data_IF_512251798448
#
_entry.id   IF_512251798448
#
_cell.length_a   1.000
_cell.length_b   1.000
_cell.length_c   1.000
_cell.angle_alpha   90.00
_cell.angle_beta   90.00
_cell.angle_gamma   90.00
#
_symmetry.space_group_name_H-M   'P 1'
#
loop_
_entity.id
_entity.type
_entity.pdbx_description
1 polymer ?
#
# COMPACT_ATOMS: atom_id res chain seq x y z
N UNK A 1 12.69 37.79 53.81
CA UNK A 1 13.59 37.61 52.74
C UNK A 1 14.94 36.98 52.44
N UNK A 2 15.06 35.90 52.15
CA UNK A 2 16.04 34.90 51.95
C UNK A 2 17.26 35.26 50.93
N UNK A 3 18.47 36.34 51.33
CA UNK A 3 19.01 36.13 50.38
C UNK A 3 19.83 35.33 49.73
N UNK A 4 19.47 34.86 48.38
CA UNK A 4 19.86 33.87 47.46
C UNK A 4 21.13 34.97 46.88
N UNK A 5 22.54 34.36 47.26
CA UNK A 5 23.72 34.86 46.72
C UNK A 5 23.99 34.39 45.60
N UNK A 6 24.18 36.21 44.65
CA UNK A 6 24.42 35.77 43.18
C UNK A 6 25.38 34.60 43.14
N UNK A 7 26.18 34.13 43.67
CA UNK A 7 27.22 32.81 43.21
C UNK A 7 26.23 31.41 43.44
N UNK A 8 25.32 31.69 44.19
CA UNK A 8 24.23 30.40 44.44
C UNK A 8 23.40 30.37 43.01
N UNK A 9 22.69 31.11 42.79
CA UNK A 9 21.58 31.15 41.30
C UNK A 9 23.29 31.04 40.06
N UNK A 10 24.20 31.48 40.01
CA UNK A 10 25.20 31.17 38.78
C UNK A 10 25.55 29.61 39.25
N UNK A 11 25.50 28.99 40.30
CA UNK A 11 25.78 27.35 40.11
C UNK A 11 24.48 26.62 39.64
N UNK A 12 23.35 27.15 40.35
CA UNK A 12 22.26 26.35 40.19
C UNK A 12 21.91 26.47 38.76
N UNK A 13 22.35 27.57 38.12
CA UNK A 13 21.76 27.47 36.82
C UNK A 13 22.90 27.37 35.51
N UNK A 14 24.22 26.97 36.36
CA UNK A 14 24.98 25.56 35.47
C UNK A 14 24.57 24.47 35.99
N UNK A 15 24.80 23.94 36.85
CA UNK A 15 24.10 22.11 36.92
C UNK A 15 23.13 22.40 35.87
N UNK A 16 22.04 23.12 36.32
CA UNK A 16 20.49 22.95 35.64
C UNK A 16 20.93 22.71 33.80
N UNK A 17 21.86 23.91 33.02
CA UNK A 17 22.63 23.64 31.76
C UNK A 17 23.24 22.87 31.86
N UNK A 18 24.03 22.18 32.70
CA UNK A 18 24.90 20.58 32.16
C UNK A 18 23.96 19.42 32.09
N UNK A 19 23.24 19.93 33.45
CA UNK A 19 21.91 18.37 33.10
C UNK A 19 21.39 18.45 31.85
N UNK A 20 20.91 19.52 31.98
CA UNK A 20 19.65 19.63 30.67
C UNK A 20 20.42 19.35 29.10
N UNK A 21 22.42 20.11 28.98
CA UNK A 21 22.95 19.03 28.34
C UNK A 21 23.04 17.89 27.93
N UNK A 22 23.16 16.90 28.99
CA UNK A 22 23.48 15.90 29.63
C UNK A 22 22.12 14.94 29.15
N UNK A 23 21.15 15.72 29.08
CA UNK A 23 19.91 15.08 28.54
C UNK A 23 19.94 15.18 26.70
N UNK A 24 20.04 16.19 26.72
CA UNK A 24 20.25 16.24 24.87
C UNK A 24 21.17 15.19 24.38
N UNK A 25 22.47 15.03 25.31
CA UNK A 25 23.31 14.17 24.53
C UNK A 25 23.30 13.16 25.14
N UNK A 26 22.56 12.91 25.74
CA UNK A 26 21.65 11.00 25.90
C UNK A 26 20.64 10.99 25.00
N UNK A 27 20.01 11.99 24.44
CA UNK A 27 19.23 11.88 22.95
C UNK A 27 20.06 11.38 21.65
N UNK A 28 21.64 11.17 21.83
CA UNK A 28 22.01 10.86 20.57
C UNK A 28 21.83 9.31 20.35
N UNK A 29 21.23 8.73 19.42
CA UNK A 29 21.66 7.76 19.19
C UNK A 29 21.19 6.04 19.73
N UNK A 30 20.20 5.84 20.33
CA UNK A 30 20.07 4.59 19.82
C UNK A 30 18.85 4.75 18.98
N UNK A 31 19.37 4.62 17.55
CA UNK A 31 18.34 4.66 16.41
C UNK A 31 17.82 2.72 17.03
N UNK A 32 16.73 2.60 17.53
CA UNK A 32 16.61 1.14 17.29
C UNK A 32 16.29 0.38 15.93
N UNK A 33 17.65 -0.80 16.11
CA UNK A 33 17.93 -1.40 15.05
C UNK A 33 16.35 -1.89 14.24
N UNK A 34 16.32 -1.39 13.09
CA UNK A 34 15.65 -1.79 12.69
C UNK A 34 16.05 -3.54 11.75
N UNK A 35 15.11 -4.19 11.18
CA UNK A 35 15.22 -5.60 10.48
C UNK A 35 15.55 -4.79 9.24
N UNK A 36 15.47 -3.89 8.44
CA UNK A 36 15.73 -3.49 7.25
C UNK A 36 17.08 -2.27 6.85
N UNK A 37 17.34 -2.31 5.94
CA UNK A 37 18.30 -1.39 5.25
C UNK A 37 17.82 -0.01 4.99
N UNK A 38 18.20 0.68 5.04
CA UNK A 38 17.16 2.32 4.36
C UNK A 38 18.35 3.09 3.36
N UNK A 39 17.77 3.83 2.36
CA UNK A 39 18.47 4.33 1.48
C UNK A 39 17.60 6.23 1.97
N UNK A 40 18.08 6.80 2.39
CA UNK A 40 16.90 8.14 2.50
C UNK A 40 17.27 9.22 1.85
N UNK A 41 16.54 10.53 1.14
CA UNK A 41 16.52 11.55 0.85
C UNK A 41 17.61 11.61 -0.52
N UNK A 42 16.91 10.24 -1.11
CA UNK A 42 17.59 10.33 -2.52
C UNK A 42 16.38 11.02 -3.54
N UNK A 43 17.28 11.85 -4.35
CA UNK A 43 16.35 12.77 -5.65
C UNK A 43 16.36 11.71 -6.54
N UNK A 44 14.94 11.95 -6.89
CA UNK A 44 14.30 11.07 -7.95
C UNK A 44 14.58 11.77 -9.26
N UNK A 45 13.59 12.93 -8.84
CA UNK A 45 13.32 14.26 -10.00
C UNK A 45 13.78 15.69 -9.72
N UNK A 46 14.21 16.33 -10.25
CA UNK A 46 14.54 17.85 -10.49
C UNK A 46 13.76 18.41 -11.36
N UNK A 47 12.63 19.67 -10.65
CA UNK A 47 12.30 20.15 -11.47
C UNK A 47 12.24 21.94 -11.59
N UNK A 48 13.27 22.46 -12.31
CA UNK A 48 14.31 23.93 -11.66
C UNK A 48 15.18 23.31 -10.68
N UNK A 49 14.37 23.92 -9.49
CA UNK A 49 15.43 24.02 -8.02
C UNK A 49 14.22 23.33 -7.30
N UNK A 50 13.46 22.67 -7.36
CA UNK A 50 12.83 21.79 -6.71
C UNK A 50 13.10 20.16 -6.76
N UNK A 51 14.07 19.45 -5.85
CA UNK A 51 13.91 18.27 -5.69
C UNK A 51 12.52 17.44 -5.34
N UNK A 52 12.48 16.55 -5.54
CA UNK A 52 11.20 15.31 -5.40
C UNK A 52 12.36 14.17 -5.05
N UNK A 53 12.09 13.87 -3.82
CA UNK A 53 12.80 12.70 -2.88
C UNK A 53 12.31 11.53 -2.96
N UNK A 54 12.60 10.34 -2.97
CA UNK A 54 12.37 8.92 -2.36
C UNK A 54 13.00 8.40 -1.84
N UNK A 55 12.65 7.43 -0.36
CA UNK A 55 13.33 6.34 0.62
C UNK A 55 12.78 5.40 0.36
N UNK A 56 14.18 4.51 0.44
CA UNK A 56 14.18 3.44 -0.33
C UNK A 56 14.09 2.56 1.32
N UNK A 57 13.48 1.40 1.68
CA UNK A 57 13.66 0.35 2.73
C UNK A 57 14.02 -1.24 2.09
N UNK A 58 15.02 -1.75 2.74
CA UNK A 58 15.30 -3.03 1.58
C UNK A 58 15.62 -4.28 2.89
N UNK A 59 15.16 -5.14 2.56
CA UNK A 59 15.48 -6.74 3.65
C UNK A 59 16.86 -6.55 3.64
N UNK A 60 17.29 -6.89 5.15
CA UNK A 60 18.58 -7.09 5.58
C UNK A 60 19.37 -8.11 4.94
N UNK A 61 18.98 -9.16 4.50
CA UNK A 61 19.69 -9.84 3.80
C UNK A 61 20.38 -9.55 2.82
N UNK A 62 21.48 -9.41 2.51
CA UNK A 62 22.14 -9.45 1.37
C UNK A 62 22.53 -10.40 0.04
N UNK A 63 21.40 -10.56 -0.20
CA UNK A 63 20.54 -11.66 -1.28
C UNK A 63 20.66 -10.75 -2.64
N UNK A 64 21.67 -11.38 -3.61
CA UNK A 64 21.54 -10.95 -4.71
C UNK A 64 20.50 -10.57 -5.54
N UNK A 65 19.54 -11.06 -5.21
CA UNK A 65 18.25 -11.33 -5.35
C UNK A 65 17.40 -9.74 -6.15
N UNK A 66 17.02 -10.05 -7.31
CA UNK A 66 15.75 -8.76 -7.51
C UNK A 66 14.19 -9.09 -6.76
N UNK A 67 13.74 -7.98 -6.40
CA UNK A 67 12.62 -8.23 -5.58
C UNK A 67 11.50 -7.71 -5.92
N UNK A 68 10.48 -8.07 -5.84
CA UNK A 68 8.90 -6.93 -6.13
C UNK A 68 9.45 -5.55 -4.85
N UNK A 69 8.71 -5.09 -5.74
CA UNK A 69 8.55 -3.28 -4.69
C UNK A 69 7.80 -2.63 -4.78
N UNK A 70 7.23 -2.65 -3.93
CA UNK A 70 6.21 -1.49 -3.76
C UNK A 70 6.71 -0.42 -3.52
N UNK A 71 5.96 0.91 -4.66
CA UNK A 71 6.11 2.08 -4.87
C UNK A 71 4.94 2.90 -4.14
N UNK A 72 5.64 3.30 -2.50
CA UNK A 72 4.42 4.22 -1.78
C UNK A 72 3.67 5.54 -2.14
N UNK A 73 2.77 6.14 -2.25
CA UNK A 73 2.39 7.54 -2.11
C UNK A 73 1.13 7.80 -0.83
N UNK A 74 1.94 9.04 -0.27
CA UNK A 74 1.38 9.14 1.11
C UNK A 74 -0.15 10.29 0.88
N UNK A 75 -0.57 10.45 1.83
CA UNK A 75 -2.08 10.99 1.77
C UNK A 75 -1.79 12.30 1.98
N UNK A 76 -2.97 12.94 2.13
CA UNK A 76 -3.12 14.57 2.48
C UNK A 76 -3.55 15.31 1.88
N UNK A 77 -4.51 14.90 0.66
CA UNK A 77 -5.29 15.64 -0.14
C UNK A 77 -4.81 16.28 -1.18
N UNK A 78 -3.98 15.59 -2.00
CA UNK A 78 -2.59 15.97 -2.45
C UNK A 78 -2.19 17.70 -2.28
N UNK A 79 -2.06 17.97 -1.27
CA UNK A 79 -2.00 18.97 -0.44
C UNK A 79 -0.91 19.30 0.43
N UNK A 80 -0.63 18.39 1.04
CA UNK A 80 0.09 18.15 2.35
C UNK A 80 0.62 16.34 2.35
N UNK A 81 1.25 16.44 3.55
CA UNK A 81 1.98 15.22 3.52
C UNK A 81 3.57 14.91 2.93
N UNK A 82 3.91 13.81 3.51
CA UNK A 82 5.77 13.14 2.79
C UNK A 82 5.72 12.11 2.67
N UNK A 83 6.99 11.58 1.66
CA UNK A 83 7.06 10.46 1.68
C UNK A 83 7.58 9.39 3.28
N UNK A 84 7.68 10.29 3.75
CA UNK A 84 7.68 9.74 5.31
C UNK A 84 6.59 9.00 6.24
N UNK A 85 5.64 9.66 5.88
CA UNK A 85 4.38 9.23 6.47
C UNK A 85 3.72 8.09 5.98
N UNK A 86 3.65 6.88 6.95
CA UNK A 86 3.35 5.52 6.99
C UNK A 86 4.30 4.52 6.07
N UNK A 87 5.58 4.98 5.66
CA UNK A 87 6.90 4.52 5.34
C UNK A 87 7.49 3.55 6.53
N UNK A 88 8.02 4.33 7.51
CA UNK A 88 8.83 3.10 8.84
C UNK A 88 7.52 1.57 8.50
N UNK A 89 5.90 1.79 8.70
CA UNK A 89 5.14 0.49 9.71
C UNK A 89 4.87 -0.23 8.08
N UNK A 90 4.89 0.47 6.66
CA UNK A 90 5.00 -0.89 5.81
C UNK A 90 6.56 -1.53 5.62
N UNK A 91 7.47 -0.70 5.85
CA UNK A 91 8.79 -1.20 5.67
C UNK A 91 8.77 -2.66 7.08
N UNK A 92 8.57 -2.20 7.87
CA UNK A 92 8.43 -3.17 9.52
C UNK A 92 7.61 -3.90 8.81
N UNK A 93 6.54 -4.23 7.79
CA UNK A 93 5.35 -4.87 7.29
C UNK A 93 6.59 -6.46 6.49
N UNK A 94 6.75 -5.55 5.14
CA UNK A 94 7.04 -6.20 4.08
C UNK A 94 8.65 -6.56 3.72
N UNK A 95 9.16 -5.95 4.35
CA UNK A 95 10.69 -6.59 4.56
C UNK A 95 11.24 -7.21 4.66
N UNK A 96 10.90 -8.26 6.16
CA UNK A 96 11.18 -9.72 6.69
C UNK A 96 10.94 -10.83 5.63
N UNK A 97 9.89 -9.91 4.83
CA UNK A 97 9.39 -11.03 3.66
C UNK A 97 10.58 -10.84 2.67
N UNK A 98 10.79 -10.01 2.50
CA UNK A 98 11.70 -10.19 1.24
C UNK A 98 11.43 -8.88 -0.28
N UNK A 99 10.27 -8.20 0.10
CA UNK A 99 9.85 -7.26 -0.36
C UNK A 99 10.55 -5.87 -0.38
N UNK A 100 10.89 -5.13 -1.11
CA UNK A 100 11.23 -3.66 -1.11
C UNK A 100 9.91 -2.75 -0.72
N UNK A 101 10.57 -1.36 -0.45
CA UNK A 101 9.16 -0.10 -0.44
C UNK A 101 10.12 1.04 -0.85
N UNK A 102 9.54 1.78 -1.71
CA UNK A 102 10.30 2.72 -2.16
C UNK A 102 8.99 3.84 -2.01
N UNK A 103 9.19 5.13 -0.98
CA UNK A 103 8.16 6.07 -0.81
C UNK A 103 8.86 6.99 -1.20
N UNK A 104 7.71 8.14 -1.68
CA UNK A 104 8.07 9.07 -3.33
C UNK A 104 7.44 10.36 -2.71
N UNK A 105 7.72 11.43 -2.78
CA UNK A 105 7.12 12.73 -2.40
C UNK A 105 6.55 12.75 -4.13
N UNK A 106 5.85 14.24 -4.22
CA UNK A 106 5.22 14.12 -5.37
C UNK A 106 4.94 16.06 -5.17
N UNK A 107 4.77 16.80 -6.13
CA UNK A 107 4.45 18.16 -5.98
C UNK A 107 2.72 18.32 -5.54
N UNK A 108 2.54 19.05 -4.73
CA UNK A 108 1.32 19.28 -4.25
C UNK A 108 0.62 20.73 -4.45
N UNK A 109 -0.56 21.07 -4.66
CA UNK A 109 -1.22 21.68 -4.15
C UNK A 109 -1.46 23.01 -3.48
N UNK A 110 -1.48 24.31 -3.27
CA UNK A 110 -1.40 24.97 -4.86
C UNK A 110 -0.57 25.23 -5.73
N UNK A 111 0.70 24.89 -5.57
CA UNK A 111 1.71 25.83 -6.77
C UNK A 111 1.71 24.70 -7.54
N UNK A 112 1.37 23.13 -7.61
CA UNK A 112 1.75 22.62 -8.28
C UNK A 112 0.27 21.54 -8.62
N UNK A 113 -0.66 21.74 -9.56
CA UNK A 113 -1.67 21.03 -9.87
C UNK A 113 -1.68 19.55 -10.89
N UNK A 114 -2.73 18.56 -11.06
CA UNK A 114 -2.67 18.16 -12.24
C UNK A 114 -2.76 18.85 -13.74
N UNK A 115 -1.41 18.24 -14.12
CA UNK A 115 -0.56 16.78 -14.26
C UNK A 115 0.48 16.63 -13.07
N UNK A 116 0.92 17.42 -13.04
CA UNK A 116 2.20 17.55 -12.10
C UNK A 116 2.77 16.27 -11.05
N UNK A 117 1.48 15.93 -10.39
CA UNK A 117 1.44 15.66 -9.54
C UNK A 117 1.36 13.89 -9.23
N UNK A 118 0.76 13.34 -11.13
CA UNK A 118 0.55 12.07 -11.93
C UNK A 118 1.55 11.70 -12.69
N UNK A 119 2.08 12.80 -13.43
CA UNK A 119 4.16 13.22 -13.56
C UNK A 119 4.75 12.19 -13.21
N UNK A 120 4.79 13.36 -11.66
CA UNK A 120 5.82 12.65 -10.75
C UNK A 120 5.92 11.49 -10.46
N UNK A 121 4.26 10.75 -9.83
CA UNK A 121 3.94 9.53 -9.18
C UNK A 121 4.41 8.25 -10.94
N UNK A 122 4.21 8.65 -12.01
CA UNK A 122 4.05 7.60 -12.90
C UNK A 122 5.89 7.75 -13.21
N UNK A 123 6.62 8.52 -13.41
CA UNK A 123 8.19 9.19 -13.33
C UNK A 123 8.41 7.92 -12.06
N UNK A 124 8.22 8.15 -10.83
CA UNK A 124 8.87 7.19 -10.22
C UNK A 124 9.00 5.48 -10.25
N UNK A 125 8.02 5.13 -11.28
CA UNK A 125 7.46 3.92 -11.43
C UNK A 125 9.02 3.59 -12.78
N UNK A 126 9.10 4.56 -13.60
CA UNK A 126 10.02 4.54 -14.01
C UNK A 126 11.93 4.65 -13.96
N UNK A 127 11.91 5.70 -12.51
CA UNK A 127 13.23 5.59 -11.74
C UNK A 127 13.41 4.48 -11.13
N UNK A 128 12.50 3.79 -10.79
CA UNK A 128 12.93 2.37 -9.74
C UNK A 128 13.47 1.48 -10.98
N UNK A 129 12.65 1.37 -12.10
CA UNK A 129 13.11 0.60 -13.45
C UNK A 129 14.42 1.02 -13.71
N UNK A 130 14.61 1.83 -14.17
CA UNK A 130 15.83 2.69 -14.29
C UNK A 130 17.17 1.96 -13.42
N UNK A 131 16.76 2.50 -12.25
CA UNK A 131 17.63 1.80 -10.90
C UNK A 131 17.83 0.78 -10.50
N UNK A 132 17.00 -0.40 -11.56
CA UNK A 132 16.51 -1.62 -10.47
C UNK A 132 17.52 -2.90 -10.32
N UNK A 133 18.78 -2.58 -10.53
CA UNK A 133 20.37 -3.18 -10.13
C UNK A 133 20.59 -2.65 -9.17
N UNK A 134 20.57 -1.42 -8.86
CA UNK A 134 21.33 -0.47 -7.55
C UNK A 134 20.53 -0.88 -6.31
N UNK A 135 18.97 -1.02 -6.29
CA UNK A 135 17.79 -1.04 -5.21
C UNK A 135 17.47 -2.85 -5.04
N UNK A 136 18.48 -3.68 -5.93
CA UNK A 136 17.70 -4.78 -6.09
C UNK A 136 16.24 -4.89 -6.04
N UNK A 137 15.69 -4.49 -7.39
CA UNK A 137 13.79 -4.18 -7.70
C UNK A 137 14.25 -5.46 -8.89
N UNK A 138 13.15 -5.81 -8.95
CA UNK A 138 12.43 -6.79 -10.18
C UNK A 138 11.56 -5.64 -11.11
N UNK A 139 12.11 -5.24 -12.34
CA UNK A 139 11.19 -3.96 -13.12
C UNK A 139 10.31 -4.34 -13.54
N UNK A 140 9.91 -5.60 -13.03
CA UNK A 140 8.31 -6.57 -14.03
C UNK A 140 7.55 -6.92 -12.49
N UNK A 141 8.00 -6.56 -11.65
CA UNK A 141 7.22 -6.70 -10.01
C UNK A 141 6.96 -5.19 -9.55
N UNK A 142 6.53 -4.16 -9.62
CA UNK A 142 6.62 -3.15 -9.03
C UNK A 142 5.04 -3.03 -8.84
N UNK A 143 4.71 -3.02 -7.29
CA UNK A 143 3.29 -2.73 -7.37
C UNK A 143 3.12 -1.18 -6.95
N UNK A 144 2.23 -0.40 -7.29
CA UNK A 144 1.61 0.67 -6.82
C UNK A 144 0.75 0.92 -5.90
N UNK A 145 1.23 1.78 -4.60
CA UNK A 145 0.48 1.39 -3.28
C UNK A 145 0.40 3.51 -2.80
N UNK A 146 -0.94 3.33 -1.81
CA UNK A 146 -0.46 4.46 -1.10
C UNK A 146 -2.21 4.45 -0.38
N UNK A 147 -2.17 5.99 0.54
CA UNK A 147 -3.64 6.04 1.12
C UNK A 147 -4.25 6.98 1.09
N UNK A 148 -5.73 7.71 1.02
CA UNK A 148 -6.25 8.88 0.92
C UNK A 148 -6.30 9.41 -0.29
N UNK A 149 -5.61 10.35 -0.04
CA UNK A 149 -5.24 11.07 -1.94
C UNK A 149 -3.64 10.30 -2.68
N UNK A 150 -3.31 9.96 -1.87
CA UNK A 150 -2.10 8.90 -2.28
C UNK A 150 -2.57 7.48 -2.50
N UNK A 151 -3.74 6.73 -2.41
CA UNK A 151 -4.76 5.69 -2.70
C UNK A 151 -5.45 6.62 -4.49
N UNK A 152 -5.84 7.26 -3.95
CA UNK A 152 -6.29 7.92 -5.62
C UNK A 152 -5.11 8.23 -6.73
N UNK A 153 -4.61 8.55 -6.17
CA UNK A 153 -2.94 8.96 -7.44
C UNK A 153 -2.67 7.86 -7.47
N UNK A 154 -2.34 6.50 -6.80
CA UNK A 154 -1.98 5.10 -7.18
C UNK A 154 -2.64 4.55 -8.01
N UNK A 155 -4.05 4.60 -7.83
CA UNK A 155 -5.11 4.09 -8.58
C UNK A 155 -5.14 4.69 -9.46
N UNK A 156 -4.67 6.19 -10.27
CA UNK A 156 -4.99 6.21 -11.47
C UNK A 156 -3.70 5.79 -11.88
N UNK A 157 -2.48 5.73 -10.95
CA UNK A 157 -1.02 4.92 -12.04
C UNK A 157 -1.07 3.77 -11.74
N UNK A 158 -1.89 3.01 -11.43
CA UNK A 158 -2.25 1.57 -11.52
C UNK A 158 -3.39 1.17 -13.05
N UNK A 159 -4.38 2.13 -13.15
CA UNK A 159 -5.16 1.93 -14.31
C UNK A 159 -4.82 2.24 -15.33
N UNK A 160 -3.93 3.62 -15.88
CA UNK A 160 -4.10 4.18 -16.46
C UNK A 160 -2.77 4.16 -17.27
N UNK A 161 -2.62 4.16 -19.03
CA UNK A 161 -1.55 3.63 -19.66
C UNK A 161 -0.72 4.38 -19.47
N UNK A 162 0.49 4.31 -19.86
CA UNK A 162 2.06 4.91 -19.98
C UNK A 162 2.07 6.34 -21.01
N UNK A 163 1.50 7.33 -20.37
CA UNK A 163 1.37 8.44 -20.77
C UNK A 163 2.74 9.44 -20.67
N UNK A 164 3.38 8.84 -21.45
CA UNK A 164 5.05 9.15 -22.34
C UNK A 164 4.63 10.60 -22.59
N UNK A 165 5.15 11.71 -21.45
CA UNK A 165 5.37 13.19 -22.36
C UNK A 165 6.84 12.51 -22.51
N UNK A 166 7.05 12.91 -23.53
CA UNK A 166 8.87 13.06 -24.11
C UNK A 166 9.65 14.25 -23.33
N UNK A 167 8.92 15.28 -22.63
CA UNK A 167 9.61 16.08 -21.75
C UNK A 167 10.34 15.04 -20.32
N UNK A 168 9.90 14.18 -20.13
CA UNK A 168 9.73 12.89 -18.77
C UNK A 168 11.24 12.63 -18.30
N UNK A 169 12.10 12.63 -19.46
CA UNK A 169 13.57 12.19 -19.23
C UNK A 169 14.03 11.13 -19.52
N UNK A 170 12.96 9.45 -19.50
CA UNK A 170 12.75 8.08 -19.12
C UNK A 170 12.25 7.62 -19.89
N UNK A 171 11.79 7.92 -20.81
CA UNK A 171 11.01 7.46 -22.37
C UNK A 171 11.00 6.03 -22.32
N UNK A 172 12.31 5.71 -21.75
CA UNK A 172 12.30 3.97 -22.29
C UNK A 172 11.81 3.37 -21.27
N UNK A 173 11.09 3.70 -20.29
CA UNK A 173 10.45 2.84 -19.21
C UNK A 173 9.17 3.04 -19.17
N UNK A 174 8.00 1.86 -19.29
CA UNK A 174 6.64 1.99 -18.52
C UNK A 174 6.80 2.32 -17.39
N UNK A 175 5.55 3.36 -17.09
CA UNK A 175 4.86 3.88 -16.12
C UNK A 175 4.38 2.54 -15.18
N UNK A 176 3.63 1.90 -16.22
CA UNK A 176 2.76 0.70 -15.77
C UNK A 176 3.19 0.09 -14.45
N UNK A 177 2.50 -0.74 -13.12
CA UNK A 177 2.77 -1.10 -12.23
C UNK A 177 2.13 -2.08 -13.02
N UNK A 178 2.43 -3.74 -11.98
CA UNK A 178 1.80 -4.91 -11.91
C UNK A 178 0.85 -5.45 -11.00
N UNK A 179 1.02 -4.51 -10.36
CA UNK A 179 -0.52 -4.20 -9.31
C UNK A 179 -0.76 -3.64 -8.17
N UNK A 180 -1.73 -3.12 -7.44
CA UNK A 180 -2.02 -1.81 -6.89
C UNK A 180 -2.55 -2.26 -5.63
N UNK A 181 -2.17 -1.78 -4.77
CA UNK A 181 -2.78 -1.78 -3.15
C UNK A 181 -3.43 0.03 -2.73
N UNK A 182 -4.70 -0.26 -2.24
CA UNK A 182 -4.96 1.16 -2.65
C UNK A 182 -5.90 1.58 -1.06
N UNK A 183 -5.86 2.39 0.25
CA UNK A 183 -6.36 2.61 1.07
C UNK A 183 -7.14 3.94 1.47
N UNK A 184 -8.35 3.82 1.80
CA UNK A 184 -9.35 4.53 1.65
C UNK A 184 -9.09 6.34 0.68
N UNK A 185 -9.17 5.53 -0.71
CA UNK A 185 -8.58 6.34 -1.71
C UNK A 185 -10.10 6.88 -2.27
N UNK A 186 -10.46 7.92 -3.18
CA UNK A 186 -11.66 8.13 -4.49
C UNK A 186 -11.16 8.03 -5.59
N UNK A 187 -11.98 7.20 -6.27
CA UNK A 187 -11.47 6.68 -7.73
C UNK A 187 -11.97 7.01 -8.61
N UNK A 188 -13.38 7.54 -8.53
CA UNK A 188 -14.27 8.25 -9.71
C UNK A 188 -14.86 9.65 -8.94
N UNK A 189 -14.08 10.62 -9.95
CA UNK A 189 -14.27 12.32 -9.50
C UNK A 189 -15.23 12.94 -10.37
N UNK A 190 -15.52 12.52 -11.59
CA UNK A 190 -16.81 12.68 -12.20
C UNK A 190 -17.89 12.18 -12.12
N UNK A 191 -18.14 11.20 -10.83
CA UNK A 191 -19.68 11.64 -10.31
C UNK A 191 -19.41 11.80 -9.12
N UNK A 192 -20.19 13.31 -9.03
CA UNK A 192 -20.37 14.27 -7.84
C UNK A 192 -21.22 13.44 -6.74
N UNK A 193 -21.87 12.48 -6.72
CA UNK A 193 -22.82 11.66 -5.88
C UNK A 193 -22.03 11.00 -5.32
N UNK A 194 -20.73 10.02 -5.97
CA UNK A 194 -20.21 9.57 -5.21
C UNK A 194 -19.09 9.85 -4.43
N UNK A 195 -18.80 11.22 -4.55
CA UNK A 195 -17.85 11.79 -3.07
C UNK A 195 -18.67 13.02 -2.12
N UNK A 196 -19.75 12.89 -2.72
CA UNK A 196 -20.46 13.88 -1.59
C UNK A 196 -20.00 15.64 -1.50
N UNK A 197 -20.31 16.50 -0.69
CA UNK A 197 -19.91 17.78 -0.58
C UNK A 197 -18.63 17.67 -0.37
N UNK A 198 -17.88 16.56 -0.24
CA UNK A 198 -16.28 16.75 0.33
C UNK A 198 -15.39 16.18 -0.94
N UNK A 199 -15.05 17.46 -1.74
CA UNK A 199 -14.46 17.55 -2.49
C UNK A 199 -12.49 18.37 -2.17
N UNK A 200 -12.06 18.09 -1.68
CA UNK A 200 -10.48 19.01 -1.26
C UNK A 200 -9.78 18.51 -2.51
N UNK A 201 -10.06 17.33 -3.37
CA UNK A 201 -9.07 17.16 -4.89
C UNK A 201 -9.22 18.08 -5.75
N UNK A 202 -10.82 18.26 -5.82
CA UNK A 202 -11.06 19.37 -7.35
C UNK A 202 -10.20 20.65 -7.19
N UNK A 203 -9.71 21.13 -6.31
CA UNK A 203 -8.87 22.04 -6.53
C UNK A 203 -7.52 21.94 -6.79
N UNK A 204 -7.24 20.72 -6.67
CA UNK A 204 -5.59 20.23 -6.78
C UNK A 204 -6.06 19.69 -8.17
N UNK A 205 -7.34 19.59 -9.03
CA UNK A 205 -7.86 19.22 -10.65
C UNK A 205 -7.90 20.49 -11.18
N UNK A 206 -7.54 21.77 -10.71
CA UNK A 206 -7.86 22.80 -11.12
C UNK A 206 -8.81 23.31 -11.90
N UNK A 207 -10.14 22.76 -11.32
CA UNK A 207 -11.42 22.95 -11.97
C UNK A 207 -11.64 22.96 -13.52
N UNK A 208 -10.95 22.13 -14.38
CA UNK A 208 -10.97 21.79 -15.20
C UNK A 208 -11.63 20.39 -15.42
N UNK A 209 -12.79 20.34 -16.34
CA UNK A 209 -13.32 18.68 -16.37
C UNK A 209 -12.92 17.71 -17.16
N UNK A 210 -12.01 17.82 -18.22
CA UNK A 210 -10.97 16.85 -18.32
C UNK A 210 -9.88 16.54 -17.42
N UNK A 211 -9.44 17.18 -16.60
CA UNK A 211 -8.70 16.56 -15.45
C UNK A 211 -9.14 15.73 -14.37
N UNK A 212 -10.68 16.25 -14.13
CA UNK A 212 -11.20 15.29 -13.73
C UNK A 212 -11.68 13.80 -13.96
N UNK A 213 -12.05 13.73 -15.19
CA UNK A 213 -12.00 12.74 -15.94
C UNK A 213 -10.80 11.72 -15.88
N UNK A 214 -9.47 12.47 -16.42
CA UNK A 214 -7.91 11.93 -15.84
C UNK A 214 -7.42 11.02 -14.99
N UNK A 215 -8.02 11.81 -13.91
CA UNK A 215 -7.68 11.39 -12.64
C UNK A 215 -8.35 10.71 -11.81
N UNK A 216 -9.53 10.27 -12.56
CA UNK A 216 -10.76 9.66 -12.34
C UNK A 216 -10.07 7.60 -12.70
N UNK A 217 -9.85 7.42 -12.12
CA UNK A 217 -9.45 5.84 -12.48
C UNK A 217 -10.57 4.68 -12.49
N UNK A 218 -11.25 4.70 -12.24
CA UNK A 218 -12.50 3.96 -13.23
C UNK A 218 -12.24 4.19 -14.30
N UNK A 219 -12.05 5.35 -14.63
CA UNK A 219 -12.28 5.89 -16.54
C UNK A 219 -11.06 5.00 -17.45
N UNK A 220 -9.79 4.57 -16.95
CA UNK A 220 -9.12 4.35 -17.17
C UNK A 220 -8.74 2.78 -17.30
N UNK A 221 -9.40 1.88 -16.11
CA UNK A 221 -9.72 0.34 -16.12
C UNK A 221 -9.97 -0.06 -17.72
N UNK A 222 -8.63 -1.04 -17.74
CA UNK A 222 -8.14 -1.99 -18.59
C UNK A 222 -8.07 -3.28 -18.54
N UNK A 223 -8.34 -4.50 -19.39
CA UNK A 223 -8.07 -5.73 -18.98
C UNK A 223 -6.45 -6.11 -18.92
N UNK A 224 -5.55 -5.17 -18.62
CA UNK A 224 -4.52 -5.33 -19.12
C UNK A 224 -3.69 -4.76 -17.62
N UNK A 225 -5.18 -4.29 -16.58
CA UNK A 225 -4.43 -3.74 -15.12
C UNK A 225 -3.82 -4.69 -14.07
N UNK A 226 -3.07 -4.76 -13.35
CA UNK A 226 -2.32 -6.07 -12.28
C UNK A 226 -3.55 -5.74 -11.43
N UNK A 227 -3.60 -6.81 -10.32
CA UNK A 227 -4.45 -7.33 -9.34
C UNK A 227 -4.30 -6.06 -8.45
N UNK A 228 -5.75 -5.67 -7.63
CA UNK A 228 -5.95 -4.73 -6.80
C UNK A 228 -6.04 -5.55 -5.20
N UNK A 229 -6.20 -4.90 -4.52
CA UNK A 229 -6.62 -4.69 -3.00
C UNK A 229 -6.69 -3.38 -2.36
N UNK A 230 -8.14 -3.26 -2.51
CA UNK A 230 -8.88 -2.13 -1.62
C UNK A 230 -8.62 -2.21 -0.31
N UNK A 231 -8.69 -1.44 0.76
CA UNK A 231 -8.78 -1.28 1.77
C UNK A 231 -9.94 -0.36 2.60
N UNK A 232 -10.69 -0.06 3.00
CA UNK A 232 -11.54 1.21 4.12
C UNK A 232 -12.39 0.75 5.06
N UNK A 233 -12.09 1.80 5.73
CA UNK A 233 -12.94 1.81 6.80
C UNK A 233 -15.04 2.25 6.07
N UNK A 234 -15.83 1.40 6.98
CA UNK A 234 -16.82 1.69 6.99
C UNK A 234 -17.59 2.93 7.46
N UNK A 235 -16.56 3.62 8.52
CA UNK A 235 -17.07 4.61 9.31
C UNK A 235 -16.25 6.03 8.46
N UNK A 236 -15.55 5.80 7.71
CA UNK A 236 -14.72 6.73 6.45
C UNK A 236 -15.54 7.94 6.53
N UNK A 237 -14.74 9.19 6.05
CA UNK A 237 -15.82 10.48 5.66
C UNK A 237 -16.76 10.04 4.67
N UNK A 238 -17.30 10.58 4.83
CA UNK A 238 -18.45 10.66 3.46
C UNK A 238 -18.53 9.31 2.93
N UNK A 239 -19.09 10.05 1.20
CA UNK A 239 -19.55 8.41 0.29
C UNK A 239 -17.89 7.81 -0.06
N UNK A 240 -16.39 8.08 0.81
CA UNK A 240 -15.64 7.44 -0.21
C UNK A 240 -15.70 5.74 0.40
N UNK A 241 -16.61 5.17 1.41
CA UNK A 241 -16.57 3.89 1.18
C UNK A 241 -17.14 3.00 0.10
N UNK A 242 -18.09 4.19 -0.59
CA UNK A 242 -18.91 3.63 -1.59
C UNK A 242 -17.74 3.81 -2.98
N UNK A 243 -17.02 4.83 -2.41
CA UNK A 243 -15.95 4.64 -3.99
C UNK A 243 -15.21 3.81 -4.11
N UNK A 244 -14.57 2.75 -2.85
CA UNK A 244 -14.06 1.00 -2.65
C UNK A 244 -15.32 0.73 -3.35
N UNK A 245 -16.20 0.34 -3.17
CA UNK A 245 -17.10 -0.81 -3.52
C UNK A 245 -16.89 -0.62 -4.81
N UNK A 246 -17.53 1.10 -5.21
CA UNK A 246 -17.43 1.03 -6.39
C UNK A 246 -16.45 0.12 -8.23
N UNK A 247 -15.14 1.12 -7.38
CA UNK A 247 -13.46 0.37 -8.05
C UNK A 247 -13.76 -0.95 -8.04
N UNK A 248 -14.50 -1.73 -6.84
CA UNK A 248 -14.02 -3.08 -6.70
C UNK A 248 -15.11 -4.00 -7.69
N UNK A 249 -16.08 -2.83 -7.60
CA UNK A 249 -17.36 -3.66 -9.18
C UNK A 249 -16.49 -3.45 -10.17
N UNK A 250 -16.39 -2.25 -10.51
CA UNK A 250 -15.84 -1.98 -11.88
C UNK A 250 -14.43 -2.53 -12.68
N UNK A 251 -13.84 -3.23 -11.44
CA UNK A 251 -12.72 -4.11 -11.48
C UNK A 251 -13.17 -5.30 -12.16
N UNK A 252 -14.47 -5.85 -11.38
CA UNK A 252 -14.76 -7.04 -11.40
C UNK A 252 -15.37 -7.41 -12.89
N UNK A 253 -15.92 -6.20 -13.41
CA UNK A 253 -16.46 -6.29 -14.62
C UNK A 253 -15.98 -6.51 -15.69
N UNK A 254 -14.87 -6.20 -15.62
CA UNK A 254 -13.64 -6.57 -16.87
C UNK A 254 -12.58 -7.55 -16.44
N UNK A 255 -12.78 -8.57 -15.29
CA UNK A 255 -11.91 -8.99 -14.85
C UNK A 255 -10.83 -9.46 -14.74
N UNK A 256 -10.58 -7.96 -13.80
CA UNK A 256 -9.62 -7.85 -12.85
C UNK A 256 -9.58 -8.23 -11.87
N UNK A 257 -8.54 -9.54 -11.36
CA UNK A 257 -8.30 -10.17 -10.05
C UNK A 257 -8.39 -8.60 -8.93
N UNK A 258 -9.51 -8.72 -8.22
CA UNK A 258 -9.68 -8.22 -6.83
C UNK A 258 -10.08 -8.15 -5.39
N UNK A 259 -9.83 -7.60 -4.52
CA UNK A 259 -10.40 -7.93 -2.99
C UNK A 259 -10.64 -6.33 -2.82
N UNK A 260 -11.70 -5.97 -1.96
CA UNK A 260 -12.00 -5.47 -1.08
C UNK A 260 -12.20 -5.64 0.11
N UNK A 261 -11.83 -5.20 1.30
CA UNK A 261 -11.87 -5.52 3.01
C UNK A 261 -11.96 -3.90 3.37
N UNK A 262 -12.99 -4.54 3.81
CA UNK A 262 -14.19 -3.15 4.49
C UNK A 262 -13.75 -3.26 5.98
N UNK A 263 -13.41 -2.24 6.94
CA UNK A 263 -12.73 -2.42 8.17
C UNK A 263 -13.79 -1.50 9.49
N UNK A 264 -14.94 -2.45 9.75
CA UNK A 264 -15.68 -1.80 10.66
C UNK A 264 -15.43 -0.74 11.96
N UNK A 265 -15.99 0.36 11.64
CA UNK A 265 -16.14 1.29 12.53
C UNK A 265 -14.65 1.70 12.65
N UNK A 266 -13.56 2.11 11.42
CA UNK A 266 -12.41 2.56 10.94
C UNK A 266 -12.97 3.90 10.22
N UNK A 267 -12.70 5.14 10.86
CA UNK A 267 -12.71 6.64 10.25
C UNK A 267 -11.41 6.93 9.37
N UNK A 268 -11.52 7.66 8.68
CA UNK A 268 -10.16 8.21 7.73
C UNK A 268 -9.09 8.83 8.65
N UNK A 269 -9.40 9.55 10.07
CA UNK A 269 -8.10 10.45 10.41
C UNK A 269 -7.34 8.86 11.34
N UNK A 270 -7.35 7.84 11.40
CA UNK A 270 -6.80 6.54 11.47
C UNK A 270 -6.09 5.93 10.74
N UNK A 271 -6.32 6.90 9.33
CA UNK A 271 -5.67 5.75 8.03
C UNK A 271 -4.01 5.08 8.47
N UNK A 272 -3.50 6.47 8.86
CA UNK A 272 -2.01 5.76 8.95
C UNK A 272 -1.98 4.41 10.31
N UNK A 273 -2.47 4.25 11.06
CA UNK A 273 -3.07 3.40 12.23
C UNK A 273 -3.66 2.31 11.25
N UNK A 274 -4.70 2.08 10.60
CA UNK A 274 -5.16 1.17 9.85
C UNK A 274 -3.84 0.24 9.19
N UNK A 275 -3.11 0.74 8.62
CA UNK A 275 -1.60 0.41 8.13
C UNK A 275 -1.25 -1.16 9.26
N UNK A 276 -1.43 -0.44 10.73
CA UNK A 276 -1.11 -0.95 11.70
C UNK A 276 -2.09 -2.37 12.05
N UNK A 277 -2.96 -2.23 11.46
CA UNK A 277 -4.12 -3.13 11.73
C UNK A 277 -3.99 -4.74 11.37
N UNK A 278 -3.63 -5.51 12.22
CA UNK A 278 -3.48 -7.51 11.91
C UNK A 278 -4.16 -7.83 10.56
N UNK A 279 -5.64 -7.50 10.37
CA UNK A 279 -6.09 -7.31 9.01
C UNK A 279 -5.69 -7.06 7.87
N UNK A 280 -5.57 -5.88 7.90
CA UNK A 280 -5.16 -4.86 6.88
C UNK A 280 -3.32 -5.77 6.43
N UNK A 281 -2.67 -5.62 7.68
CA UNK A 281 -1.11 -5.92 7.04
C UNK A 281 -1.34 -7.53 6.66
N UNK A 282 -2.00 -8.63 7.19
CA UNK A 282 -2.55 -10.24 6.68
C UNK A 282 -3.06 -10.15 5.22
N UNK A 283 -3.87 -8.59 4.84
CA UNK A 283 -4.51 -8.83 3.42
C UNK A 283 -3.28 -8.41 2.34
N UNK A 284 -2.66 -7.64 2.99
CA UNK A 284 -1.47 -7.11 2.37
C UNK A 284 -0.54 -8.13 1.45
N UNK A 285 0.14 -9.13 3.24
CA UNK A 285 0.71 -9.99 3.07
C UNK A 285 0.32 -11.28 1.80
N UNK A 286 -0.86 -11.28 2.41
CA UNK A 286 -1.83 -12.62 1.16
C UNK A 286 -1.75 -12.06 -0.19
N UNK A 287 -2.14 -10.78 -0.57
CA UNK A 287 -2.03 -10.35 -1.71
C UNK A 287 -0.63 -9.94 -2.69
N UNK A 288 0.48 -9.47 -1.48
CA UNK A 288 1.65 -9.86 -2.05
C UNK A 288 2.27 -11.30 -2.73
N UNK A 289 2.19 -12.41 -1.54
CA UNK A 289 2.36 -13.64 -1.38
C UNK A 289 1.64 -14.63 -2.83
N UNK A 290 0.07 -14.26 -3.14
CA UNK A 290 -0.47 -14.55 -4.23
C UNK A 290 0.25 -13.84 -5.43
N UNK A 291 0.63 -13.12 -5.74
CA UNK A 291 1.25 -12.03 -7.29
C UNK A 291 2.19 -12.01 -7.45
N UNK A 292 2.85 -11.65 -6.46
CA UNK A 292 4.48 -11.28 -6.73
C UNK A 292 5.64 -11.88 -5.21
N UNK A 293 5.14 -13.08 -5.26
CA UNK A 293 5.81 -14.26 -4.37
C UNK A 293 7.32 -13.83 -4.61
N UNK A 294 8.45 -13.57 -3.76
CA UNK A 294 9.64 -13.22 -3.85
C UNK A 294 10.37 -14.68 -4.34
N UNK A 295 11.40 -14.62 -4.91
CA UNK A 295 12.21 -15.89 -5.86
C UNK A 295 11.22 -16.83 -6.92
N UNK A 296 10.02 -16.41 -6.95
CA UNK A 296 9.49 -17.05 -7.88
C UNK A 296 9.82 -16.58 -9.38
N UNK A 297 9.62 -17.31 -10.17
CA UNK A 297 10.18 -16.76 -12.10
C UNK A 297 9.09 -15.74 -12.13
N UNK A 298 9.29 -14.91 -13.04
CA UNK A 298 8.25 -13.87 -13.47
C UNK A 298 7.77 -15.05 -14.52
N UNK A 299 6.29 -15.12 -14.02
CA UNK A 299 5.53 -15.75 -15.20
C UNK A 299 4.93 -14.65 -16.00
N UNK A 300 4.79 -14.91 -17.01
CA UNK A 300 4.09 -14.12 -18.07
C UNK A 300 2.24 -14.30 -17.79
N UNK A 301 1.58 -13.39 -17.90
CA UNK A 301 0.50 -12.99 -17.48
C UNK A 301 -0.25 -14.17 -16.69
N UNK A 302 -0.97 -13.66 -15.59
CA UNK A 302 -2.62 -13.98 -14.36
C UNK A 302 -3.09 -14.91 -15.64
N UNK A 303 -3.59 -16.34 -15.27
CA UNK A 303 -4.67 -16.45 -16.38
C UNK A 303 -5.66 -15.48 -16.08
N UNK A 304 -6.44 -15.17 -17.24
CA UNK A 304 -7.25 -14.59 -17.67
C UNK A 304 -8.90 -15.35 -17.38
N UNK A 305 -8.96 -16.92 -16.52
CA UNK A 305 -9.95 -17.69 -16.23
C UNK A 305 -9.83 -17.93 -14.50
N UNK A 306 -10.55 -16.91 -13.97
CA UNK A 306 -11.40 -17.53 -12.55
C UNK A 306 -11.83 -19.24 -13.92
N UNK A 307 -11.59 -20.27 -12.95
CA UNK A 307 -12.21 -21.50 -13.03
C UNK A 307 -13.90 -20.58 -13.28
N UNK A 308 -14.11 -20.62 -14.27
CA UNK A 308 -15.56 -20.52 -15.05
C UNK A 308 -16.13 -22.20 -14.00
N UNK A 309 -16.41 -22.51 -13.50
CA UNK A 309 -16.70 -23.45 -12.46
C UNK A 309 -18.62 -23.59 -12.44
N UNK A 310 -18.58 -24.00 -13.92
CA UNK A 310 -20.11 -24.78 -13.86
C UNK A 310 -20.86 -25.55 -11.75
N UNK A 311 -21.71 -24.54 -12.16
CA UNK A 311 -22.53 -24.67 -10.51
C UNK A 311 -23.16 -25.85 -10.52
N UNK A 312 -22.56 -26.93 -11.56
CA UNK A 312 -23.06 -28.25 -12.34
C UNK A 312 -22.18 -29.34 -11.87
N UNK A 313 -21.82 -29.91 -10.76
CA UNK A 313 -21.86 -30.79 -10.33
C UNK A 313 -21.29 -31.45 -8.58
N UNK A 314 -22.50 -31.06 -7.88
CA UNK A 314 -22.31 -31.50 -6.49
C UNK A 314 -22.97 -32.82 -6.35
N UNK A 315 -22.99 -33.92 -7.08
CA UNK A 315 -23.66 -35.29 -6.90
C UNK A 315 -22.98 -36.22 -7.63
N UNK A 316 -21.80 -36.69 -7.34
CA UNK A 316 -20.57 -37.88 -7.55
C UNK A 316 -20.25 -38.21 -5.89
N UNK A 317 -20.18 -39.50 -5.89
CA UNK A 317 -20.29 -40.85 -4.83
C UNK A 317 -19.06 -41.35 -4.91
N UNK A 318 -18.04 -41.14 -3.81
CA UNK A 318 -17.13 -42.88 -3.31
C UNK A 318 -15.48 -42.53 -3.62
N UNK A 319 -14.86 -42.71 -2.75
CA UNK A 319 -13.36 -43.68 -2.70
C UNK A 319 -12.95 -43.71 -3.76
N UNK A 320 -11.57 -43.32 -4.49
CA UNK A 320 -10.63 -44.25 -4.48
C UNK A 320 -9.16 -43.96 -3.33
N UNK A 321 -8.91 -44.89 -2.49
CA UNK A 321 -7.35 -44.78 -2.13
C UNK A 321 -6.44 -43.74 -2.54
N UNK A 322 -6.16 -42.85 -2.82
CA UNK A 322 -5.06 -41.97 -2.72
C UNK A 322 -5.23 -41.57 -1.58
N UNK A 323 -3.23 -41.80 -1.05
CA UNK A 323 -2.88 -41.34 0.04
C UNK A 323 -2.58 -39.68 0.12
N UNK A 324 -3.41 -39.07 -0.38
CA UNK A 324 -3.49 -37.88 -0.47
C UNK A 324 -4.73 -37.04 0.21
N UNK A 325 -4.16 -36.22 0.72
CA UNK A 325 -5.29 -35.15 1.73
C UNK A 325 -5.73 -33.98 0.74
N UNK A 326 -7.28 -34.01 -0.14
CA UNK A 326 -7.47 -33.08 -0.94
C UNK A 326 -8.69 -32.27 0.01
N UNK A 327 -9.05 -31.08 -0.89
CA UNK A 327 -10.01 -30.30 -0.25
C UNK A 327 -11.24 -30.64 0.46
N UNK A 328 -11.54 -31.50 0.10
CA UNK A 328 -12.67 -32.28 0.92
C UNK A 328 -12.59 -33.15 1.91
N UNK A 329 -11.61 -33.55 2.50
CA UNK A 329 -11.07 -34.29 3.31
C UNK A 329 -10.85 -33.41 4.63
N UNK A 330 -10.43 -32.20 4.16
CA UNK A 330 -10.10 -30.99 4.92
C UNK A 330 -11.60 -30.49 5.76
N UNK A 331 -12.35 -30.10 4.74
CA UNK A 331 -13.68 -29.79 4.55
C UNK A 331 -14.08 -31.05 5.72
N UNK A 332 -13.73 -32.08 5.66
CA UNK A 332 -14.85 -32.67 6.80
C UNK A 332 -13.72 -32.96 8.01
N UNK A 333 -12.84 -32.76 7.83
CA UNK A 333 -12.27 -32.76 9.33
C UNK A 333 -12.55 -31.04 9.91
N UNK A 334 -12.69 -29.72 9.68
CA UNK A 334 -12.94 -28.63 9.98
C UNK A 334 -14.39 -28.52 10.26
N UNK A 335 -15.05 -29.58 10.09
CA UNK A 335 -16.92 -29.19 10.39
C UNK A 335 -16.84 -29.29 11.91
N UNK A 336 -16.03 -29.19 12.98
CA UNK A 336 -16.27 -29.41 14.32
C UNK A 336 -15.44 -27.64 14.79
N UNK A 337 -14.84 -27.06 13.94
CA UNK A 337 -14.47 -25.96 14.33
C UNK A 337 -15.37 -24.57 14.47
N UNK A 338 -16.56 -24.93 15.31
CA UNK A 338 -16.88 -24.00 16.06
C UNK A 338 -18.11 -24.05 16.81
N UNK A 339 -17.30 -25.45 17.47
CA UNK A 339 -18.13 -25.41 18.68
C UNK A 339 -16.82 -25.52 19.68
N UNK A 340 -16.89 -24.96 21.10
CA UNK A 340 -15.87 -24.75 22.08
C UNK A 340 -14.61 -24.22 21.84
N UNK A 341 -13.52 -23.36 22.78
CA UNK A 341 -12.58 -22.96 22.90
C UNK A 341 -12.53 -21.72 22.84
N UNK A 342 -11.97 -21.23 24.56
CA UNK A 342 -11.37 -20.31 24.98
C UNK A 342 -10.85 -18.86 23.91
N UNK A 343 -10.87 -17.63 24.71
CA UNK A 343 -10.40 -16.69 24.08
C UNK A 343 -8.73 -16.62 24.11
N UNK A 344 -8.64 -15.96 22.62
CA UNK A 344 -6.90 -16.24 22.16
C UNK A 344 -6.77 -16.83 20.89
N UNK A 345 -7.50 -16.89 19.87
CA UNK A 345 -6.81 -17.54 19.29
C UNK A 345 -7.75 -16.85 17.50
N UNK A 346 -7.07 -16.34 16.68
CA UNK A 346 -7.25 -15.58 15.33
C UNK A 346 -8.61 -16.17 14.45
N UNK A 347 -9.81 -15.39 14.34
CA UNK A 347 -10.64 -15.91 13.90
C UNK A 347 -10.30 -16.22 12.45
N UNK A 348 -10.48 -17.47 11.42
CA UNK A 348 -10.17 -17.58 10.32
C UNK A 348 -10.83 -16.84 9.27
N UNK A 349 -11.62 -16.33 9.55
CA UNK A 349 -12.19 -15.26 8.42
C UNK A 349 -12.40 -13.80 8.58
N UNK A 350 -10.81 -13.67 7.77
CA UNK A 350 -10.20 -12.34 7.99
C UNK A 350 -11.11 -11.25 7.57
N UNK A 351 -12.02 -11.62 6.64
CA UNK A 351 -12.84 -10.10 5.84
C UNK A 351 -14.34 -10.46 6.30
N UNK A 352 -14.55 -11.07 7.42
CA UNK A 352 -15.63 -11.04 8.21
C UNK A 352 -16.83 -11.08 7.36
N UNK A 353 -17.30 -12.18 6.22
CA UNK A 353 -18.26 -12.62 5.57
C UNK A 353 -18.95 -13.88 5.75
N UNK A 354 -18.47 -14.35 6.46
CA UNK A 354 -18.92 -15.64 7.00
C UNK A 354 -18.65 -16.70 6.40
N UNK A 355 -17.41 -16.61 5.54
CA UNK A 355 -16.89 -17.48 4.42
C UNK A 355 -15.51 -17.77 4.71
N UNK A 356 -14.84 -18.98 4.25
CA UNK A 356 -13.16 -18.97 4.60
C UNK A 356 -12.97 -19.23 3.63
N UNK A 357 -11.76 -18.43 2.93
CA UNK A 357 -11.19 -18.78 1.65
C UNK A 357 -9.89 -19.26 1.11
N UNK A 358 -9.23 -19.25 -0.39
CA UNK A 358 -8.65 -19.45 -0.80
C UNK A 358 -7.37 -18.30 0.01
N UNK A 359 -7.60 -17.17 0.27
CA UNK A 359 -7.05 -15.84 0.55
C UNK A 359 -6.79 -16.44 2.16
N UNK A 360 -8.12 -16.39 2.46
CA UNK A 360 -8.10 -16.74 4.03
C UNK A 360 -7.36 -17.58 4.42
N UNK A 361 -6.80 -19.01 3.72
CA UNK A 361 -5.77 -19.86 4.07
C UNK A 361 -4.42 -19.58 3.61
N UNK A 362 -4.25 -18.78 2.44
CA UNK A 362 -3.61 -18.12 2.09
C UNK A 362 -2.13 -17.05 3.19
N UNK A 363 -2.95 -15.84 3.64
CA UNK A 363 -2.96 -15.55 5.06
C UNK A 363 -2.95 -16.38 6.36
N UNK A 364 -3.57 -16.93 6.54
CA UNK A 364 -2.79 -17.86 7.71
C UNK A 364 -1.83 -18.71 7.59
N UNK A 365 -1.54 -19.74 6.47
CA UNK A 365 -0.37 -20.08 6.34
C UNK A 365 1.06 -19.54 6.05
N UNK A 366 0.52 -18.25 5.76
CA UNK A 366 1.69 -17.51 5.44
C UNK A 366 2.39 -16.62 6.80
N UNK A 367 1.21 -16.84 7.54
CA UNK A 367 1.92 -16.57 8.97
C UNK A 367 2.49 -17.96 9.87
N UNK A 368 2.23 -19.04 9.34
CA UNK A 368 2.96 -20.17 9.54
C UNK A 368 3.80 -20.41 8.69
N UNK A 369 5.48 -20.19 8.93
CA UNK A 369 6.48 -19.92 8.19
C UNK A 369 7.75 -19.25 8.08
N UNK A 370 7.75 -19.35 10.12
CA UNK A 370 9.72 -19.85 10.12
C UNK A 370 9.31 -20.47 11.79
#
# INVERSE_FOLDING_TARGET
MSNINRYQIKNIVIINAVVILCLIAARSTYAAETNYNTRLDLTYKTIENLELKIDICLPKNNSNMQRPTIAFFHGGGLRAGSRKDGFPSLCELVTPHGYNVASADYRLAPDHKYPDLLDDAQYVIRWLKQHAETYRIDPNRIIVAGVSAGASLASVVGTRNDTRNPAYGLPSYSSKPQGTIVVSGAYDFTDPNLLGSFNPTSYSLGGNQNYVNEFSAVTHISSDDGPFLLVHGDADITALPVQSEWMYEMLQEVNIPARLIMLPGRDHFGIYQVLLEPTVQTAIMAYLNQYFTVGSPTTTPIPTSSPAGNIADLTDEGDTPDNQVNEFDYNVLVGDFGKTGSPGWIKADIIKNGKVDEFDYNALVGNFGV
#
